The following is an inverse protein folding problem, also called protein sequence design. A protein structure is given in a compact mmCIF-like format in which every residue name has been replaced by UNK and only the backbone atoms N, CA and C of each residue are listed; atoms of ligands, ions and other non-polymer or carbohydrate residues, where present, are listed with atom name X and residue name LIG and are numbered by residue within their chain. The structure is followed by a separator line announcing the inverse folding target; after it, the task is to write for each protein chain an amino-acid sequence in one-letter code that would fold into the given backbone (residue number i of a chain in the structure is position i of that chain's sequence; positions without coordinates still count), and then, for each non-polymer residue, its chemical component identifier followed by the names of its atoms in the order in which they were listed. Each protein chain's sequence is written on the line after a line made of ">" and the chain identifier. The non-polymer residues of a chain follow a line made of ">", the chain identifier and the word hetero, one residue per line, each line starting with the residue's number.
data_IF_776349032245
#
_entry.id   IF_776349032245
#
_cell.length_a   1.000
_cell.length_b   1.000
_cell.length_c   1.000
_cell.angle_alpha   90.00
_cell.angle_beta   90.00
_cell.angle_gamma   90.00
#
_symmetry.space_group_name_H-M   'P 1'
#
loop_
_entity.id
_entity.type
_entity.pdbx_description
1 polymer ?
#
# COMPACT_ATOMS: atom_id res chain seq x y z
N UNK A 1 18.36 -5.26 21.60
CA UNK A 1 18.58 -5.42 20.57
C UNK A 1 17.23 -5.65 19.71
N UNK A 2 17.38 -4.75 19.37
CA UNK A 2 16.05 -4.66 18.13
C UNK A 2 16.10 -5.65 16.92
N UNK A 3 15.55 -6.00 17.35
CA UNK A 3 15.08 -7.18 15.58
C UNK A 3 14.57 -6.37 14.71
N UNK A 4 15.28 -5.79 14.02
CA UNK A 4 14.90 -5.16 12.27
C UNK A 4 13.76 -6.01 11.77
N UNK A 5 12.43 -5.80 12.10
CA UNK A 5 11.28 -6.40 11.76
C UNK A 5 11.19 -5.68 9.84
N UNK A 6 11.13 -7.02 9.20
CA UNK A 6 11.28 -7.32 7.85
C UNK A 6 9.94 -6.14 7.73
N UNK A 7 9.96 -5.47 6.39
CA UNK A 7 9.26 -4.45 6.23
C UNK A 7 7.67 -5.07 5.29
N UNK A 8 6.78 -4.77 6.18
CA UNK A 8 5.69 -5.50 6.01
C UNK A 8 5.03 -5.29 4.60
N UNK A 9 4.42 -6.06 3.93
CA UNK A 9 3.98 -5.77 2.26
C UNK A 9 2.36 -5.96 2.50
N UNK A 10 1.48 -4.91 2.01
CA UNK A 10 0.12 -5.17 1.38
C UNK A 10 0.36 -4.86 0.13
N UNK A 11 0.05 -6.27 -0.09
CA UNK A 11 -0.40 -6.17 -2.27
C UNK A 11 -1.53 -5.96 -2.46
N UNK A 12 -1.92 -4.57 -3.51
CA UNK A 12 -2.85 -4.41 -3.71
C UNK A 12 -2.97 -5.13 -5.20
N UNK A 13 -4.46 -5.66 -5.25
CA UNK A 13 -4.77 -6.50 -6.64
C UNK A 13 -6.18 -5.87 -7.55
N UNK A 14 -6.83 -5.96 -7.97
CA UNK A 14 -8.13 -5.88 -8.48
C UNK A 14 -8.65 -7.25 -8.59
N UNK A 15 -9.91 -7.01 -8.37
CA UNK A 15 -11.11 -7.77 -8.10
C UNK A 15 -10.64 -8.32 -9.86
N UNK A 16 -10.59 -9.55 -10.38
CA UNK A 16 -10.42 -10.17 -11.36
C UNK A 16 -11.46 -11.92 -11.39
N UNK A 17 -11.63 -12.49 -12.31
CA UNK A 17 -12.11 -13.97 -12.32
C UNK A 17 -11.16 -14.73 -12.00
N UNK A 18 -9.35 -14.69 -12.32
CA UNK A 18 -8.76 -15.32 -11.96
C UNK A 18 -7.79 -15.61 -10.54
N UNK A 19 -8.00 -14.30 -9.73
CA UNK A 19 -7.81 -14.16 -9.12
C UNK A 19 -7.70 -14.91 -7.56
N UNK A 20 -8.17 -15.46 -7.38
CA UNK A 20 -8.42 -16.38 -6.08
C UNK A 20 -7.48 -17.33 -6.12
N UNK A 21 -6.95 -18.06 -8.11
CA UNK A 21 -6.52 -19.43 -8.23
C UNK A 21 -5.34 -19.00 -7.88
N UNK A 22 -4.82 -17.68 -9.08
CA UNK A 22 -3.85 -16.79 -8.86
C UNK A 22 -2.70 -16.52 -7.25
N UNK A 23 -3.46 -15.97 -6.90
CA UNK A 23 -3.03 -14.63 -5.85
C UNK A 23 -2.36 -16.29 -4.88
N UNK A 24 -2.60 -17.53 -4.75
CA UNK A 24 -2.45 -18.04 -3.50
C UNK A 24 -0.84 -18.95 -3.88
N UNK A 25 -0.53 -18.70 -5.49
CA UNK A 25 0.96 -18.98 -5.96
C UNK A 25 1.85 -18.35 -6.08
N UNK A 26 1.23 -16.84 -6.15
CA UNK A 26 2.21 -15.50 -5.72
C UNK A 26 2.53 -15.01 -4.59
N UNK A 27 1.86 -15.29 -3.55
CA UNK A 27 1.75 -14.33 -2.68
C UNK A 27 1.07 -14.96 -1.21
N UNK A 28 2.26 -15.02 -0.02
CA UNK A 28 1.55 -15.91 0.75
C UNK A 28 0.72 -15.20 2.12
N UNK A 29 -0.60 -16.27 2.40
CA UNK A 29 -1.76 -15.62 3.35
C UNK A 29 -0.71 -14.73 4.87
N UNK A 30 0.70 -14.79 5.40
CA UNK A 30 1.28 -14.09 6.04
C UNK A 30 1.18 -12.96 5.91
N UNK A 31 0.87 -11.93 4.43
CA UNK A 31 0.88 -10.71 4.33
C UNK A 31 -0.10 -10.04 3.83
N UNK A 32 -0.82 -9.04 4.18
CA UNK A 32 -2.12 -8.62 4.05
C UNK A 32 -2.48 -8.44 1.79
N UNK A 33 -3.70 -8.32 1.81
CA UNK A 33 -4.04 -8.28 0.74
C UNK A 33 -4.80 -6.75 0.69
N UNK A 34 -4.42 -5.88 0.03
CA UNK A 34 -5.41 -4.75 -0.55
C UNK A 34 -6.25 -4.92 -1.90
N UNK A 35 -7.69 -4.98 -2.03
CA UNK A 35 -8.40 -4.94 -3.06
C UNK A 35 -8.91 -4.00 -3.26
N UNK A 36 -8.93 -3.06 -4.61
CA UNK A 36 -8.63 -2.08 -5.03
C UNK A 36 -10.39 -1.72 -5.83
N UNK A 37 -10.86 -0.63 -5.50
CA UNK A 37 -12.64 -0.83 -6.23
C UNK A 37 -12.43 0.06 -7.51
N UNK A 38 -12.51 -0.04 -8.86
CA UNK A 38 -12.30 -0.21 -9.79
C UNK A 38 -13.83 0.93 -10.12
N UNK A 39 -14.12 1.71 -11.05
CA UNK A 39 -15.16 2.52 -11.41
C UNK A 39 -16.09 1.81 -12.28
N UNK A 40 -15.50 0.73 -12.87
CA UNK A 40 -16.48 -0.08 -13.77
C UNK A 40 -17.02 -1.30 -12.95
N UNK A 41 -15.93 -2.19 -11.72
CA UNK A 41 -16.87 -2.98 -11.01
C UNK A 41 -17.67 -2.81 -9.84
N UNK A 42 -17.35 -1.09 -8.95
CA UNK A 42 -18.23 -0.91 -8.07
C UNK A 42 -17.61 -1.70 -7.14
N UNK A 43 -18.11 -1.14 -5.16
CA UNK A 43 -18.03 -0.99 -4.18
C UNK A 43 -18.24 -2.93 -4.22
N UNK A 44 -19.81 -3.81 -4.86
CA UNK A 44 -20.12 -4.76 -4.53
C UNK A 44 -18.67 -6.22 -4.60
N UNK A 45 -18.60 -5.64 -6.06
CA UNK A 45 -17.33 -6.59 -6.82
C UNK A 45 -15.65 -6.66 -5.50
N UNK A 46 -15.61 -5.55 -5.24
CA UNK A 46 -14.30 -5.34 -4.18
C UNK A 46 -14.59 -5.92 -3.31
N UNK A 47 -15.90 -5.99 -2.44
CA UNK A 47 -16.61 -6.49 -1.14
C UNK A 47 -16.41 -8.09 -1.59
N UNK A 48 -17.08 -8.41 -2.47
CA UNK A 48 -16.69 -9.81 -2.72
C UNK A 48 -15.88 -10.77 -3.14
N UNK A 49 -14.67 -10.27 -3.74
CA UNK A 49 -13.32 -10.36 -3.75
C UNK A 49 -12.02 -10.52 -2.43
N UNK A 50 -12.57 -9.64 -1.95
CA UNK A 50 -12.27 -9.16 -0.11
C UNK A 50 -13.25 -10.70 0.48
N UNK A 51 -14.25 -10.85 0.57
CA UNK A 51 -14.60 -11.85 1.64
C UNK A 51 -14.38 -13.01 0.97
N UNK A 52 -14.11 -13.70 -0.33
CA UNK A 52 -13.71 -14.79 -1.44
C UNK A 52 -12.23 -14.90 -0.33
N UNK A 53 -11.01 -13.29 -0.68
CA UNK A 53 -9.58 -13.53 0.02
C UNK A 53 -9.50 -14.02 1.15
N UNK A 54 -10.59 -13.36 2.47
CA UNK A 54 -10.47 -13.64 3.63
C UNK A 54 -11.23 -15.04 4.24
N UNK A 55 -11.76 -15.77 3.13
CA UNK A 55 -12.03 -17.30 3.56
C UNK A 55 -10.92 -18.29 2.85
N UNK A 56 -9.90 -17.75 2.48
CA UNK A 56 -8.73 -18.23 1.95
C UNK A 56 -7.58 -17.97 2.94
N UNK A 57 -8.12 -17.37 4.32
CA UNK A 57 -6.99 -16.34 5.31
C UNK A 57 -6.54 -15.51 5.00
N UNK A 58 -6.48 -14.71 4.22
CA UNK A 58 -5.97 -13.37 3.74
C UNK A 58 -6.34 -12.38 4.66
N UNK A 59 -5.43 -11.65 5.43
CA UNK A 59 -5.99 -10.37 6.09
C UNK A 59 -6.26 -9.24 4.88
N UNK A 60 -7.35 -9.37 4.46
CA UNK A 60 -8.21 -8.14 3.38
C UNK A 60 -7.94 -6.83 3.84
N UNK A 61 -7.91 -6.02 2.91
CA UNK A 61 -8.50 -4.18 3.22
C UNK A 61 -8.86 -4.23 1.69
N UNK A 62 -10.06 -4.01 1.59
CA UNK A 62 -11.28 -3.18 0.51
C UNK A 62 -10.97 -2.14 0.71
N UNK A 63 -10.84 -1.63 -0.65
CA UNK A 63 -11.04 -0.46 -0.79
C UNK A 63 -12.58 0.58 -1.05
N UNK A 64 -12.93 1.36 -0.52
CA UNK A 64 -14.01 1.58 -0.42
C UNK A 64 -14.14 3.13 -0.97
N UNK A 65 -15.13 3.11 -2.29
CA UNK A 65 -14.66 4.33 -3.28
C UNK A 65 -16.03 5.37 -2.88
N UNK A 66 -16.30 6.39 -2.35
CA UNK A 66 -16.98 7.62 -1.68
C UNK A 66 -18.44 7.32 -2.79
N UNK A 67 -17.03 7.83 -4.09
CA UNK A 67 -18.28 8.39 -5.36
C UNK A 67 -19.10 7.34 -6.01
N UNK A 68 -18.65 5.73 -5.44
CA UNK A 68 -19.59 4.61 -6.27
C UNK A 68 -20.60 4.12 -5.24
N UNK A 69 -20.94 4.35 -4.43
CA UNK A 69 -21.63 4.00 -3.22
C UNK A 69 -22.92 4.92 -3.26
N UNK A 70 -24.36 4.50 -3.48
CA UNK A 70 -25.23 4.90 -3.64
C UNK A 70 -26.14 5.51 -2.90
N UNK A 71 -26.19 4.90 -1.25
CA UNK A 71 -26.94 5.73 -0.44
C UNK A 71 -26.25 4.61 1.27
N UNK A 72 -26.56 5.44 2.55
CA UNK A 72 -26.75 4.54 3.52
C UNK A 72 -26.84 2.65 3.64
N UNK A 73 -27.87 2.17 2.94
CA UNK A 73 -28.34 1.41 2.66
C UNK A 73 -27.39 -0.12 1.73
N UNK A 74 -27.08 0.70 1.00
CA UNK A 74 -25.96 -0.08 0.80
C UNK A 74 -24.64 -0.09 1.05
N UNK A 75 -24.20 0.65 1.42
CA UNK A 75 -22.80 0.81 2.72
C UNK A 75 -23.18 0.16 4.26
N UNK A 76 -24.48 0.34 5.04
CA UNK A 76 -24.49 -1.31 5.71
C UNK A 76 -24.71 -2.43 5.16
N UNK A 77 -25.02 -2.81 4.04
CA UNK A 77 -25.13 -3.89 3.47
C UNK A 77 -23.47 -4.32 3.23
N UNK A 78 -22.91 -3.80 2.91
CA UNK A 78 -21.69 -3.69 2.26
C UNK A 78 -20.69 -3.74 3.76
N UNK A 79 -20.81 -3.47 4.60
CA UNK A 79 -19.84 -2.98 6.15
C UNK A 79 -20.77 -4.32 6.66
N UNK A 80 -21.79 -5.04 6.98
CA UNK A 80 -22.02 -6.23 7.06
C UNK A 80 -21.66 -7.19 6.73
N UNK A 81 -21.80 -7.45 5.61
CA UNK A 81 -20.68 -8.74 4.43
C UNK A 81 -19.50 -8.88 5.06
N UNK A 82 -18.38 -7.53 4.87
CA UNK A 82 -17.07 -7.88 5.48
C UNK A 82 -17.05 -7.88 6.77
N UNK A 83 -17.93 -7.36 7.94
CA UNK A 83 -18.01 -8.01 9.05
C UNK A 83 -17.96 -9.17 9.38
N UNK A 84 -19.03 -10.02 9.03
CA UNK A 84 -19.32 -11.70 8.68
C UNK A 84 -18.03 -12.22 8.03
N UNK A 85 -17.41 -11.82 6.95
CA UNK A 85 -16.00 -12.60 6.92
C UNK A 85 -14.89 -12.34 7.71
N UNK A 86 -15.18 -11.38 8.72
CA UNK A 86 -13.91 -11.39 9.91
C UNK A 86 -13.16 -10.19 9.20
N UNK A 87 -13.25 -9.42 8.40
CA UNK A 87 -12.61 -8.03 7.80
C UNK A 87 -12.72 -6.64 8.68
N UNK A 88 -11.48 -6.59 9.09
CA UNK A 88 -11.33 -5.46 10.24
C UNK A 88 -10.31 -4.29 9.87
N UNK A 89 -10.12 -4.27 8.66
CA UNK A 89 -9.56 -3.10 8.32
C UNK A 89 -10.23 -2.39 6.82
N UNK A 90 -10.26 -1.03 6.28
CA UNK A 90 -10.25 -0.29 4.88
C UNK A 90 -9.78 0.16 4.98
N UNK A 91 -9.65 0.58 3.19
CA UNK A 91 -9.17 2.07 3.01
C UNK A 91 -10.15 2.69 2.10
N UNK A 92 -10.57 3.90 2.76
CA UNK A 92 -11.15 4.64 2.14
C UNK A 92 -10.72 6.08 0.81
N UNK A 93 -11.48 5.75 -0.19
CA UNK A 93 -10.71 6.71 -1.79
C UNK A 93 -12.44 7.45 -1.78
N UNK A 94 -11.64 8.23 -2.55
CA UNK A 94 -12.74 9.35 -3.34
C UNK A 94 -13.86 8.28 -4.39
N UNK A 95 -12.55 7.97 -5.14
CA UNK A 95 -12.93 7.34 -6.53
C UNK A 95 -13.35 8.08 -7.29
N UNK A 96 -12.80 7.58 -8.61
CA UNK A 96 -12.62 8.14 -9.92
C UNK A 96 -13.99 8.86 -10.73
N UNK A 97 -15.04 8.47 -10.23
CA UNK A 97 -16.52 9.00 -10.61
C UNK A 97 -16.34 10.38 -11.01
N UNK A 98 -16.77 11.16 -12.21
CA UNK A 98 -17.33 12.12 -12.17
C UNK A 98 -18.22 13.34 -11.48
N UNK A 99 -19.15 12.27 -11.62
CA UNK A 99 -20.53 12.11 -10.10
C UNK A 99 -20.28 11.30 -9.31
N UNK A 100 -21.34 11.76 -7.65
CA UNK A 100 -21.33 10.60 -7.05
C UNK A 100 -21.88 9.94 -7.55
N UNK A 101 -22.42 8.70 -7.47
CA UNK A 101 -23.59 7.90 -7.44
C UNK A 101 -25.14 8.32 -6.16
N UNK A 102 -23.99 8.57 -4.77
CA UNK A 102 -25.25 8.84 -3.98
C UNK A 102 -24.50 9.82 -2.95
N UNK A 103 -25.09 10.52 -1.87
CA UNK A 103 -24.72 11.00 -0.66
C UNK A 103 -23.41 11.68 -0.55
N UNK A 104 -22.11 10.39 -0.69
CA UNK A 104 -20.58 10.74 -0.39
C UNK A 104 -19.79 11.24 -1.92
N UNK A 105 -19.97 12.19 -2.31
CA UNK A 105 -19.17 13.40 -2.53
C UNK A 105 -17.54 12.93 -2.58
N UNK A 106 -16.90 12.81 -1.70
CA UNK A 106 -15.34 12.51 -1.33
C UNK A 106 -15.51 11.76 0.12
N UNK A 107 -14.36 11.31 0.31
CA UNK A 107 -13.90 10.35 1.01
C UNK A 107 -14.19 10.83 2.58
N UNK A 108 -14.49 12.10 3.17
CA UNK A 108 -14.21 12.18 4.28
C UNK A 108 -15.71 12.03 4.74
N UNK A 109 -16.81 12.08 4.11
CA UNK A 109 -18.30 11.79 4.36
C UNK A 109 -18.40 10.42 4.07
N UNK A 110 -18.00 9.75 3.53
CA UNK A 110 -17.80 8.16 3.63
C UNK A 110 -17.06 7.80 4.67
N UNK A 111 -15.99 8.74 5.29
CA UNK A 111 -15.12 7.92 6.74
C UNK A 111 -15.75 8.31 7.87
N UNK A 112 -17.07 9.09 8.22
CA UNK A 112 -17.71 9.68 8.66
C UNK A 112 -18.79 8.60 9.18
N UNK A 113 -19.57 8.34 7.54
CA UNK A 113 -20.71 7.33 8.10
C UNK A 113 -20.19 5.98 8.14
N UNK A 114 -19.14 5.53 8.36
CA UNK A 114 -18.61 4.11 8.07
C UNK A 114 -17.98 3.89 9.82
N UNK A 115 -17.55 5.48 10.68
CA UNK A 115 -17.14 5.55 11.76
C UNK A 115 -19.09 5.22 12.64
N UNK A 116 -19.86 5.97 11.91
CA UNK A 116 -20.98 5.78 12.70
C UNK A 116 -22.04 4.86 12.50
N UNK A 117 -21.26 3.87 11.85
CA UNK A 117 -21.98 2.54 11.74
C UNK A 117 -20.94 1.53 12.28
N UNK A 118 -20.07 1.53 12.45
CA UNK A 118 -19.28 1.04 13.73
C UNK A 118 -17.75 1.55 13.80
N UNK A 119 -17.10 1.50 15.23
CA UNK A 119 -15.89 2.19 15.50
C UNK A 119 -14.67 0.67 15.11
N UNK A 120 -15.53 -0.97 14.98
CA UNK A 120 -14.66 -2.07 15.27
C UNK A 120 -13.57 -1.69 13.72
N UNK A 121 -13.64 -1.12 12.58
CA UNK A 121 -12.66 -1.12 11.07
C UNK A 121 -12.38 -0.26 11.57
N UNK A 122 -10.58 -0.42 11.73
CA UNK A 122 -9.58 0.51 11.35
C UNK A 122 -9.62 0.98 9.75
N UNK A 123 -9.10 2.39 9.78
CA UNK A 123 -9.64 2.75 8.65
C UNK A 123 -8.71 3.78 7.84
N UNK A 124 -8.03 3.24 6.90
CA UNK A 124 -7.27 3.56 6.28
C UNK A 124 -7.24 4.66 5.31
N UNK A 125 -6.92 6.35 4.99
CA UNK A 125 -7.20 7.35 4.44
C UNK A 125 -6.25 7.43 3.13
N UNK A 126 -5.84 8.13 2.15
CA UNK A 126 -5.48 8.22 1.38
C UNK A 126 -4.19 9.51 1.28
N UNK A 127 -2.86 9.25 1.08
CA UNK A 127 -1.79 10.42 1.06
C UNK A 127 -1.61 10.21 -0.22
N UNK A 128 -0.46 11.61 -0.58
CA UNK A 128 -0.29 11.86 -2.14
C UNK A 128 1.18 12.66 -1.92
N UNK A 129 2.13 11.91 -1.74
CA UNK A 129 4.05 12.63 -1.67
C UNK A 129 4.34 12.98 -2.99
N UNK A 130 3.36 13.26 -4.04
CA UNK A 130 3.65 14.15 -5.28
C UNK A 130 2.43 15.35 -5.30
N UNK A 131 1.49 15.32 -4.54
CA UNK A 131 0.14 15.62 -4.92
C UNK A 131 -0.41 14.94 -5.94
N UNK A 132 -1.78 15.88 -6.49
CA UNK A 132 -3.21 15.02 -6.72
C UNK A 132 -3.10 16.14 -8.20
N UNK A 133 -3.48 15.63 -9.23
CA UNK A 133 -3.29 16.44 -10.68
C UNK A 133 -4.64 17.32 -10.42
N UNK A 134 -6.08 17.08 -9.83
CA UNK A 134 -7.23 18.29 -9.58
C UNK A 134 -7.24 19.02 -8.32
N UNK A 135 -6.07 19.02 -7.43
CA UNK A 135 -6.15 19.86 -6.06
C UNK A 135 -4.82 20.01 -5.65
N UNK A 136 -5.24 21.31 -4.89
CA UNK A 136 -3.92 21.47 -4.39
C UNK A 136 -3.42 21.17 -3.18
N UNK A 137 -2.19 21.62 -2.89
CA UNK A 137 -1.18 21.00 -1.74
C UNK A 137 -2.36 21.51 -0.48
N UNK A 138 -2.67 22.50 -0.36
CA UNK A 138 -3.60 22.86 0.70
C UNK A 138 -5.05 21.92 0.91
N UNK A 139 -5.59 21.76 -0.57
CA UNK A 139 -6.68 20.55 -0.17
C UNK A 139 -6.18 19.83 0.18
N UNK A 140 -5.14 19.13 -0.21
CA UNK A 140 -4.58 17.84 0.00
C UNK A 140 -4.09 18.03 2.00
N UNK A 141 -3.56 18.79 2.44
CA UNK A 141 -2.85 18.98 3.71
C UNK A 141 -4.28 19.03 4.52
N UNK A 142 -5.42 20.31 4.30
CA UNK A 142 -6.55 20.08 5.04
C UNK A 142 -7.60 19.44 5.10
N UNK A 143 -7.36 18.29 4.02
CA UNK A 143 -8.02 17.03 3.41
C UNK A 143 -7.71 15.82 4.14
N UNK A 144 -6.39 16.07 5.10
CA UNK A 144 -5.76 15.11 5.52
C UNK A 144 -5.87 15.57 6.92
N UNK A 145 -5.69 16.56 7.49
CA UNK A 145 -6.00 17.35 8.60
C UNK A 145 -7.33 16.88 9.08
N UNK A 146 -8.47 17.18 8.25
CA UNK A 146 -9.92 16.77 9.00
C UNK A 146 -10.08 14.93 8.94
N UNK A 147 -9.94 14.13 8.13
CA UNK A 147 -9.21 12.57 8.23
C UNK A 147 -8.65 11.99 9.24
N UNK A 148 -7.49 12.91 9.96
CA UNK A 148 -6.76 11.79 10.43
C UNK A 148 -7.59 11.72 11.90
N UNK A 149 -8.06 12.53 12.30
CA UNK A 149 -8.89 12.25 14.03
C UNK A 149 -9.91 10.63 13.81
N UNK A 150 -10.40 10.55 12.35
CA UNK A 150 -11.28 9.13 12.38
C UNK A 150 -10.83 8.36 11.85
N UNK A 151 -9.35 8.39 11.38
CA UNK A 151 -8.32 7.63 10.42
C UNK A 151 -7.53 6.18 11.50
N UNK A 152 -7.01 5.50 10.77
CA UNK A 152 -6.29 4.28 11.83
C UNK A 152 -4.64 4.35 10.83
N UNK A 153 -4.71 4.64 9.50
CA UNK A 153 -3.41 5.11 8.93
C UNK A 153 -3.67 5.80 7.72
N UNK A 154 -2.41 5.98 7.34
CA UNK A 154 -2.73 7.01 5.66
C UNK A 154 -1.65 5.53 4.84
N UNK A 155 -2.30 5.78 3.53
CA UNK A 155 -1.60 5.04 2.16
C UNK A 155 -1.56 5.79 1.59
N UNK A 156 -0.49 5.62 0.71
CA UNK A 156 0.51 7.05 0.26
C UNK A 156 -0.16 6.25 -1.44
N UNK A 157 -0.55 7.27 -1.97
CA UNK A 157 -0.45 6.91 -3.80
C UNK A 157 1.12 6.41 -3.77
N UNK A 158 0.72 5.73 -5.42
CA UNK A 158 2.28 4.79 -5.81
C UNK A 158 2.70 6.16 -5.93
N UNK A 159 4.39 6.28 -5.86
CA UNK A 159 5.75 7.23 -6.04
C UNK A 159 6.64 6.31 -6.52
N UNK A 160 7.58 6.85 -6.80
CA UNK A 160 8.89 6.25 -7.59
C UNK A 160 9.63 6.83 -7.39
N UNK A 161 9.68 7.55 -5.96
CA UNK A 161 10.62 8.35 -5.98
C UNK A 161 10.98 8.49 -3.95
N UNK A 162 12.28 7.69 -3.61
CA UNK A 162 12.04 7.43 -2.17
C UNK A 162 12.37 9.20 -1.65
N UNK A 163 13.06 9.93 -2.08
CA UNK A 163 13.03 11.56 -1.93
C UNK A 163 11.53 12.22 -1.77
N UNK A 164 11.06 12.10 -2.40
CA UNK A 164 9.18 12.84 -2.30
C UNK A 164 8.64 11.65 -1.10
N UNK A 165 8.94 10.81 -1.27
CA UNK A 165 7.90 9.61 -0.54
C UNK A 165 8.49 9.83 1.15
N UNK A 166 10.07 10.14 1.58
CA UNK A 166 10.54 10.70 2.52
C UNK A 166 9.80 12.08 3.19
N UNK A 167 9.92 12.90 2.14
CA UNK A 167 9.68 14.50 2.21
C UNK A 167 8.45 14.26 2.80
N UNK A 168 7.73 13.50 2.44
CA UNK A 168 6.06 13.71 2.28
C UNK A 168 5.81 13.30 3.14
N UNK A 169 6.27 12.00 4.24
CA UNK A 169 5.89 11.45 5.54
C UNK A 169 6.72 12.57 6.74
N UNK A 170 7.84 13.12 6.36
CA UNK A 170 8.52 14.62 7.17
C UNK A 170 7.86 15.23 7.40
N UNK A 171 7.05 15.65 6.40
CA UNK A 171 5.98 16.91 6.32
C UNK A 171 4.92 16.81 7.15
N UNK A 172 4.56 15.64 6.54
CA UNK A 172 2.77 15.14 7.78
C UNK A 172 2.79 14.74 8.90
N UNK A 173 4.65 14.38 9.24
CA UNK A 173 5.01 14.73 10.81
C UNK A 173 5.09 15.55 11.39
N UNK A 174 5.37 16.58 11.10
CA UNK A 174 5.54 18.08 11.26
C UNK A 174 4.59 18.62 11.52
N UNK A 175 3.51 18.40 10.59
CA UNK A 175 1.96 18.79 11.11
C UNK A 175 1.00 18.08 11.85
N UNK A 176 2.17 17.28 12.68
CA UNK A 176 1.32 16.57 13.92
C UNK A 176 0.13 15.55 13.35
N UNK A 177 0.42 15.08 12.09
CA UNK A 177 -0.10 13.76 11.66
C UNK A 177 0.66 12.41 12.49
N UNK A 178 0.27 11.74 13.15
CA UNK A 178 1.01 10.52 13.86
C UNK A 178 0.10 9.09 13.94
N UNK A 179 -0.65 9.27 12.46
CA UNK A 179 -0.61 8.03 11.90
C UNK A 179 -0.11 6.88 11.05
N UNK A 180 0.29 5.67 11.07
CA UNK A 180 0.69 4.87 10.92
C UNK A 180 0.98 4.90 9.17
N UNK A 181 2.09 4.68 8.65
CA UNK A 181 2.12 5.01 6.90
C UNK A 181 2.44 3.53 6.27
N UNK A 182 1.93 3.66 5.23
CA UNK A 182 1.72 2.46 3.90
C UNK A 182 2.46 2.93 3.47
N UNK A 183 3.72 3.05 2.87
CA UNK A 183 3.90 3.18 1.58
C UNK A 183 3.69 2.89 0.42
N UNK A 184 3.44 3.40 -0.41
CA UNK A 184 2.46 2.81 -1.91
C UNK A 184 3.82 3.17 -3.05
N UNK A 185 4.18 2.12 -3.28
CA UNK A 185 5.00 1.71 -4.72
C UNK A 185 4.46 0.12 -5.25
N UNK A 186 5.32 1.13 -6.86
CA UNK A 186 5.25 0.23 -8.17
C UNK A 186 5.68 -1.20 -7.60
N UNK A 187 4.55 -2.26 -7.99
CA UNK A 187 4.94 -3.55 -8.13
C UNK A 187 6.42 -4.13 -9.19
N UNK A 188 6.64 -5.27 -9.33
CA UNK A 188 7.32 -5.76 -10.50
C UNK A 188 6.53 -6.43 -11.65
N UNK A 189 5.91 -4.75 -12.19
CA UNK A 189 4.96 -4.85 -13.44
C UNK A 189 6.48 -4.52 -14.59
N UNK A 190 5.75 -4.86 -15.83
CA UNK A 190 6.31 -4.81 -17.06
C UNK A 190 6.26 -2.86 -17.49
N UNK A 191 8.01 -2.60 -17.97
CA UNK A 191 7.69 -0.98 -18.19
C UNK A 191 6.44 -0.70 -18.99
N UNK A 192 6.09 -1.39 -20.38
CA UNK A 192 4.93 -1.15 -21.20
C UNK A 192 3.64 -1.08 -19.94
N UNK A 193 3.03 -1.90 -19.20
CA UNK A 193 2.64 -1.69 -18.45
C UNK A 193 2.24 -0.96 -17.22
N UNK A 194 3.50 -0.71 -16.93
CA UNK A 194 3.63 0.79 -15.79
C UNK A 194 3.40 2.73 -16.88
N UNK A 195 4.10 2.41 -18.10
CA UNK A 195 3.11 3.18 -19.05
C UNK A 195 2.16 3.58 -19.30
N UNK A 196 1.13 2.34 -19.13
CA UNK A 196 0.07 2.58 -19.96
C UNK A 196 -0.99 2.90 -18.57
N UNK A 197 -0.18 2.70 -17.47
CA UNK A 197 -1.45 2.87 -16.24
C UNK A 197 -1.05 4.18 -15.85
N UNK A 198 0.84 4.42 -15.85
CA UNK A 198 1.00 5.97 -15.41
C UNK A 198 0.39 7.23 -15.83
N UNK A 199 -0.15 7.39 -17.32
CA UNK A 199 -1.04 8.12 -17.69
C UNK A 199 -2.16 8.24 -17.47
N UNK A 200 -3.12 7.02 -16.98
CA UNK A 200 -4.52 6.83 -16.03
C UNK A 200 -4.48 7.30 -14.50
N UNK A 201 -3.55 7.10 -14.38
CA UNK A 201 -3.39 7.26 -12.45
C UNK A 201 -2.70 8.89 -11.80
N UNK A 202 -2.77 9.39 -12.50
CA UNK A 202 -2.07 10.67 -12.51
C UNK A 202 -0.43 11.07 -12.29
N UNK A 203 -0.02 9.90 -12.05
CA UNK A 203 1.67 9.71 -11.96
C UNK A 203 2.41 9.77 -12.52
N UNK A 204 2.25 10.64 -13.67
CA UNK A 204 2.91 11.28 -14.79
C UNK A 204 4.13 12.53 -14.19
N UNK A 205 3.77 12.56 -12.99
CA UNK A 205 5.73 13.31 -12.48
C UNK A 205 6.68 12.29 -12.19
N UNK A 206 6.35 11.54 -11.21
CA UNK A 206 7.00 10.45 -11.61
C UNK A 206 7.80 9.52 -12.39
N UNK A 207 6.29 9.75 -13.60
CA UNK A 207 6.91 8.85 -14.96
C UNK A 207 7.58 9.66 -15.56
N UNK A 208 7.84 10.92 -15.79
CA UNK A 208 8.98 12.08 -16.23
C UNK A 208 9.94 11.82 -15.29
N UNK A 209 10.15 11.60 -14.36
CA UNK A 209 11.58 11.59 -13.18
C UNK A 209 11.95 9.95 -13.82
N UNK A 210 11.50 8.90 -13.61
CA UNK A 210 12.09 7.79 -14.23
C UNK A 210 12.48 7.50 -15.99
N UNK A 211 11.69 8.68 -16.66
CA UNK A 211 12.48 8.68 -18.17
C UNK A 211 14.23 9.26 -17.47
N UNK A 212 13.77 10.48 -16.55
CA UNK A 212 15.19 10.87 -16.07
C UNK A 212 16.27 10.46 -16.09
N UNK A 213 16.07 9.28 -15.16
CA UNK A 213 17.02 8.43 -14.91
C UNK A 213 17.65 7.51 -15.80
N UNK A 214 17.76 7.56 -16.76
CA UNK A 214 18.32 6.66 -17.67
C UNK A 214 17.59 5.53 -18.05
N UNK A 215 16.42 5.43 -17.83
CA UNK A 215 14.95 4.25 -18.08
C UNK A 215 14.71 4.68 -19.63
N UNK A 216 15.09 5.71 -19.79
CA UNK A 216 14.76 6.30 -21.53
C UNK A 216 15.45 5.30 -22.24
N UNK A 217 16.61 5.19 -21.65
CA UNK A 217 17.28 4.15 -23.17
C UNK A 217 17.17 2.73 -22.67
N UNK A 218 16.41 2.17 -21.45
CA UNK A 218 15.58 0.84 -21.76
C UNK A 218 14.87 1.00 -22.34
N UNK A 219 14.11 1.71 -22.72
CA UNK A 219 12.60 1.14 -23.35
C UNK A 219 12.95 1.63 -24.57
N UNK A 220 13.79 1.36 -25.32
CA UNK A 220 14.47 0.76 -26.75
C UNK A 220 14.82 -0.19 -26.79
N UNK A 221 15.24 -1.01 -25.39
CA UNK A 221 15.97 -2.15 -25.98
C UNK A 221 14.49 -3.68 -26.27
N UNK A 222 14.53 -4.19 -27.12
CA UNK A 222 13.72 -4.95 -27.81
C UNK A 222 13.46 -6.27 -27.13
N UNK A 223 14.14 -6.35 -25.65
CA UNK A 223 13.86 -7.77 -24.88
C UNK A 223 12.39 -6.79 -24.12
N UNK A 224 10.92 -8.10 -23.96
CA UNK A 224 10.18 -8.26 -22.76
C UNK A 224 10.57 -8.58 -21.49
N UNK A 225 11.69 -7.87 -21.22
CA UNK A 225 12.15 -8.73 -19.66
C UNK A 225 12.34 -7.60 -18.86
N UNK A 226 12.11 -6.43 -19.44
CA UNK A 226 12.41 -4.84 -19.05
C UNK A 226 10.95 -5.34 -17.55
N UNK A 227 11.50 -5.35 -16.44
CA UNK A 227 10.58 -4.94 -14.85
C UNK A 227 11.17 -3.63 -14.76
N UNK A 228 10.29 -2.86 -14.24
CA UNK A 228 10.51 -2.13 -12.81
C UNK A 228 11.52 -2.74 -11.55
N UNK A 229 12.50 -2.10 -11.37
CA UNK A 229 12.85 -2.82 -10.20
C UNK A 229 12.25 -2.14 -8.41
N UNK A 230 11.42 -2.65 -8.12
CA UNK A 230 10.70 -2.19 -7.12
C UNK A 230 11.38 -2.39 -5.79
N UNK A 231 12.71 -3.47 -5.98
CA UNK A 231 13.25 -4.16 -4.64
C UNK A 231 14.39 -3.00 -4.61
N UNK A 232 14.39 -2.39 -5.50
CA UNK A 232 15.77 -0.89 -5.20
C UNK A 232 15.21 0.39 -4.34
N UNK A 233 13.82 0.52 -5.08
CA UNK A 233 12.74 1.95 -4.65
C UNK A 233 12.46 1.04 -3.15
N UNK A 234 11.93 -0.21 -2.92
CA UNK A 234 11.67 -0.33 -1.21
C UNK A 234 12.94 -0.06 -0.15
N UNK A 235 14.02 -0.62 -0.59
CA UNK A 235 15.63 -0.36 -0.12
C UNK A 235 15.52 0.98 0.42
N UNK A 236 15.83 1.89 -0.62
CA UNK A 236 16.14 3.29 -0.79
C UNK A 236 14.93 4.03 0.80
N UNK A 237 13.45 3.82 -0.09
CA UNK A 237 12.24 3.68 1.25
C UNK A 237 13.14 3.60 2.57
N UNK A 238 13.12 1.93 2.63
CA UNK A 238 13.38 1.47 3.75
C UNK A 238 14.48 2.15 4.62
N UNK A 239 15.55 2.46 4.07
CA UNK A 239 16.47 3.16 4.73
C UNK A 239 16.26 4.72 5.25
N UNK A 240 15.43 5.11 4.43
CA UNK A 240 14.89 6.63 4.22
C UNK A 240 14.29 6.82 5.60
N UNK A 241 13.00 6.20 6.08
CA UNK A 241 12.56 5.81 6.78
C UNK A 241 12.55 5.37 8.42
N UNK A 242 13.64 4.20 8.32
CA UNK A 242 14.44 3.13 9.42
C UNK A 242 14.41 4.35 10.43
N UNK A 243 14.07 5.68 11.00
CA UNK A 243 13.86 6.26 12.22
C UNK A 243 12.58 6.09 12.41
N UNK A 244 12.02 6.13 11.65
CA UNK A 244 10.32 6.76 11.84
C UNK A 244 9.22 5.84 11.70
N UNK A 245 9.59 5.52 13.55
CA UNK A 245 8.41 4.75 14.36
C UNK A 245 6.78 4.22 14.18
N UNK A 246 6.23 5.00 13.25
CA UNK A 246 5.24 5.31 12.58
C UNK A 246 5.21 4.36 10.70
N UNK A 247 6.21 3.87 10.60
CA UNK A 247 6.33 3.37 9.03
C UNK A 247 5.70 2.52 8.96
N UNK A 248 4.97 2.16 8.62
CA UNK A 248 3.69 0.71 8.42
C UNK A 248 4.47 0.11 7.90
N UNK A 249 5.11 0.06 6.79
CA UNK A 249 5.23 -1.00 5.64
C UNK A 249 5.05 -0.30 4.57
N UNK A 250 4.98 -1.30 3.28
CA UNK A 250 4.77 -0.68 1.76
C UNK A 250 3.17 -1.59 1.41
N UNK A 251 3.15 -0.25 0.94
CA UNK A 251 1.38 -0.63 -0.09
C UNK A 251 2.31 -1.03 -1.86
N UNK A 252 2.30 -2.22 -2.09
CA UNK A 252 2.96 -2.53 -3.38
C UNK A 252 1.38 -3.13 -4.53
N UNK A 253 1.78 -1.83 -5.51
CA UNK A 253 0.46 -2.11 -6.66
C UNK A 253 0.77 -3.05 -7.35
N UNK A 254 0.32 -3.96 -7.21
CA UNK A 254 1.01 -5.36 -8.13
C UNK A 254 0.18 -5.01 -9.70
N UNK A 255 -0.99 -4.30 -9.91
CA UNK A 255 -1.68 -4.26 -11.25
C UNK A 255 -2.03 -5.54 -11.82
N UNK A 256 -2.58 -6.48 -10.69
CA UNK A 256 -2.64 -7.70 -11.25
C UNK A 256 -1.52 -8.53 -11.90
N UNK A 257 -0.05 -8.43 -11.97
CA UNK A 257 0.85 -8.77 -12.49
C UNK A 257 1.96 -9.89 -11.85
N UNK A 258 0.90 -10.72 -10.72
CA UNK A 258 1.26 -11.62 -9.78
C UNK A 258 2.28 -12.62 -9.58
N UNK A 259 2.54 -13.16 -11.67
CA UNK A 259 3.40 -13.95 -11.93
C UNK A 259 4.93 -13.46 -11.24
N UNK A 260 5.17 -12.19 -10.91
CA UNK A 260 6.07 -11.39 -10.74
C UNK A 260 6.59 -11.20 -9.39
N UNK A 261 5.64 -11.36 -8.87
CA UNK A 261 5.45 -11.16 -7.12
C UNK A 261 6.27 -11.94 -6.11
N UNK A 262 6.48 -13.44 -6.76
CA UNK A 262 7.34 -14.11 -6.12
C UNK A 262 9.00 -13.71 -5.64
N UNK A 263 9.35 -12.81 -6.98
CA UNK A 263 10.93 -12.49 -7.40
C UNK A 263 10.58 -11.65 -6.52
N UNK A 264 9.77 -10.77 -6.59
CA UNK A 264 10.03 -9.75 -5.31
C UNK A 264 10.57 -9.75 -4.11
N UNK A 265 9.10 -10.94 -3.63
CA UNK A 265 9.59 -11.20 -2.16
C UNK A 265 10.57 -12.09 -1.31
N UNK A 266 11.32 -12.35 -2.59
CA UNK A 266 12.84 -13.26 -2.75
C UNK A 266 13.81 -12.79 -2.52
N UNK A 267 13.55 -11.16 -3.42
CA UNK A 267 14.70 -10.11 -3.42
C UNK A 267 14.68 -9.49 -1.69
N UNK A 268 12.89 -8.90 -1.45
CA UNK A 268 13.02 -8.74 0.12
C UNK A 268 13.46 -9.37 1.13
N UNK A 269 13.19 -10.64 0.91
CA UNK A 269 13.85 -11.41 1.73
C UNK A 269 15.69 -11.60 2.19
N UNK A 270 16.45 -11.15 1.04
CA UNK A 270 17.49 -11.41 1.42
C UNK A 270 18.12 -9.87 1.81
N UNK A 271 17.28 -8.91 2.46
CA UNK A 271 17.19 -7.54 3.06
C UNK A 271 17.50 -7.61 4.15
N UNK A 272 17.19 -9.23 5.16
CA UNK A 272 17.41 -9.15 6.20
C UNK A 272 18.56 -9.01 6.22
N UNK A 273 19.80 -7.98 7.69
CA UNK A 273 21.45 -8.42 7.61
C UNK A 273 21.25 -9.57 8.17
N UNK A 274 22.28 -10.44 7.78
CA UNK A 274 23.09 -11.29 7.21
C UNK A 274 23.79 -11.22 8.99
N UNK A 275 23.12 -11.98 9.63
CA UNK A 275 23.41 -12.05 11.78
C UNK A 275 24.93 -12.56 10.99
N UNK A 276 25.84 -12.02 11.05
CA UNK A 276 27.39 -12.94 11.09
C UNK A 276 27.38 -13.36 12.75
N UNK A 277 27.34 -14.51 12.52
CA UNK A 277 27.79 -14.92 13.93
C UNK A 277 28.99 -14.90 14.02
N UNK A 278 29.79 -13.35 14.50
CA UNK A 278 31.45 -13.89 14.59
C UNK A 278 31.78 -15.07 15.44
N UNK A 279 33.07 -15.78 14.74
CA UNK A 279 33.13 -16.82 15.10
C UNK A 279 34.37 -16.05 16.01
N UNK A 280 34.40 -17.20 17.20
CA UNK A 280 34.84 -17.73 18.71
C UNK A 280 35.34 -16.38 19.64
N UNK A 281 34.50 -16.40 20.36
CA UNK A 281 34.83 -15.90 21.74
C UNK A 281 35.62 -17.50 22.46
N UNK A 282 36.88 -17.45 22.43
CA UNK A 282 37.29 -18.38 22.84
C UNK A 282 37.10 -18.31 24.53
N UNK A 283 36.75 -19.15 25.31
CA UNK A 283 36.67 -18.95 26.88
C UNK A 283 38.33 -19.31 27.26
N UNK A 284 38.50 -17.99 27.82
CA UNK A 284 39.60 -18.50 28.66
C UNK A 284 39.48 -19.06 29.90
N UNK A 285 40.54 -19.82 30.31
CA UNK A 285 40.16 -21.09 31.66
C UNK A 285 40.10 -19.98 33.12
N UNK A 286 39.53 -19.96 33.73
CA UNK A 286 39.83 -19.62 35.28
C UNK A 286 40.66 -20.50 36.17
N UNK A 287 41.90 -20.07 36.36
CA UNK A 287 42.46 -20.72 36.81
C UNK A 287 42.42 -20.33 38.63
N UNK A 288 42.16 -21.88 39.50
CA UNK A 288 41.94 -21.97 40.85
C UNK A 288 42.70 -20.97 41.42
N UNK A 289 42.58 -19.98 42.26
CA UNK A 289 43.34 -19.88 43.45
C UNK A 289 43.27 -20.52 44.33
N UNK A 290 44.54 -20.78 44.78
CA UNK A 290 44.82 -21.70 46.32
C UNK A 290 44.12 -20.61 47.45
N UNK A 291 44.31 -20.99 48.39
CA UNK A 291 44.02 -20.70 49.82
C UNK A 291 42.63 -20.21 50.46
#
# INVERSE_FOLDING_TARGET
>A
MSTEAVARIRLEVAPSADLLTQLPAAFDTTGSVSVTCLPHHGPGRTVEASVNLASLGYHTVPHLAARSITGEAELHSLLLQLQQAGVSELFLVAGDRRKPAGPYAWSGQLLEAVNAYSTDFSIGIAGYPEGHPQLSQEQLSSSLEIKAPLASSVVTQMCFSAEAISRYVRTIRKGGIELPVWVGVPGPVSIRKLVSLGARLGVGRSLKLARGTGMAGALWRRDDFLSYDSGRLIREVHQELAGDPLFAGFHVYSFNDLGRVPGLMDDLRTLQPTTTLAPGSTSIPLSPAKI
#
